data_IF_952475086567
#
_entry.id   IF_952475086567
#
_cell.length_a   1.000
_cell.length_b   1.000
_cell.length_c   1.000
_cell.angle_alpha   90.00
_cell.angle_beta   90.00
_cell.angle_gamma   90.00
#
_symmetry.space_group_name_H-M   'P 1'
#
loop_
_entity.id
_entity.type
_entity.pdbx_description
1 polymer ?
#
# COMPACT_ATOMS: atom_id res chain seq x y z
N UNK A 1 -10.60 4.55 -1.37
CA UNK A 1 -9.70 4.21 -0.76
C UNK A 1 -9.49 3.36 0.25
N UNK A 2 -8.31 2.36 0.25
CA UNK A 2 -8.30 1.31 1.59
C UNK A 2 -6.77 1.59 1.91
N UNK A 3 -6.29 0.21 3.12
CA UNK A 3 -5.22 0.73 3.49
C UNK A 3 -3.99 -1.13 3.01
N UNK A 4 -5.12 -1.52 2.89
CA UNK A 4 -4.34 -3.02 1.82
C UNK A 4 -5.11 -2.86 0.40
N UNK A 5 -4.49 -3.54 -0.75
CA UNK A 5 -4.70 -3.71 -1.97
C UNK A 5 -5.82 -5.22 -1.81
N UNK A 6 -6.14 -6.21 -0.97
CA UNK A 6 -6.89 -7.28 -1.19
C UNK A 6 -8.49 -6.49 -0.57
N UNK A 7 -8.28 -5.60 0.11
CA UNK A 7 -10.06 -4.59 0.31
C UNK A 7 -10.51 -4.55 -1.45
N UNK A 8 -9.79 -4.09 -2.33
CA UNK A 8 -10.30 -3.72 -3.80
C UNK A 8 -10.79 -5.29 -4.28
N UNK A 9 -10.32 -6.08 -3.98
CA UNK A 9 -10.25 -7.45 -4.61
C UNK A 9 -11.42 -8.08 -4.04
N UNK A 10 -12.00 -8.04 -2.84
CA UNK A 10 -13.31 -8.61 -2.21
C UNK A 10 -14.22 -7.58 -2.47
N UNK A 11 -14.25 -6.01 -2.90
CA UNK A 11 -15.56 -5.58 -3.30
C UNK A 11 -15.55 -5.29 -5.12
N UNK A 12 -14.60 -5.68 -5.67
CA UNK A 12 -14.29 -5.28 -7.53
C UNK A 12 -13.77 -4.42 -7.45
N UNK A 13 -13.28 -3.64 -6.73
CA UNK A 13 -12.80 -2.41 -6.99
C UNK A 13 -11.52 -2.39 -7.92
N UNK A 14 -11.06 -1.50 -8.87
CA UNK A 14 -9.67 -1.55 -9.50
C UNK A 14 -9.04 -0.62 -8.47
N UNK A 15 -7.81 -1.17 -8.54
CA UNK A 15 -6.39 -0.32 -8.20
C UNK A 15 -6.05 0.58 -9.07
N UNK A 16 -5.90 1.67 -8.53
CA UNK A 16 -5.39 2.84 -9.25
C UNK A 16 -3.91 3.04 -9.06
N UNK A 17 -3.45 3.61 -7.73
CA UNK A 17 -2.16 4.00 -7.53
C UNK A 17 -1.98 3.62 -5.56
N UNK A 18 -1.14 3.42 -5.14
CA UNK A 18 -0.94 3.72 -3.82
C UNK A 18 -0.57 5.38 -3.57
N UNK A 19 -1.30 5.80 -2.26
CA UNK A 19 -0.90 7.20 -1.74
C UNK A 19 0.15 7.51 -1.64
N UNK A 20 1.12 8.41 -1.95
CA UNK A 20 2.47 8.67 -1.22
C UNK A 20 3.07 9.64 -0.34
N UNK A 21 3.79 9.42 0.26
CA UNK A 21 4.17 10.48 1.79
C UNK A 21 3.80 11.75 1.09
N UNK A 22 3.25 12.06 2.18
CA UNK A 22 3.20 13.64 1.96
C UNK A 22 1.87 14.26 0.98
N UNK A 23 1.25 13.10 0.71
CA UNK A 23 0.63 13.24 -0.71
C UNK A 23 -1.04 13.01 -0.07
N UNK A 24 -2.06 14.30 -0.56
CA UNK A 24 -3.49 14.50 0.05
C UNK A 24 -4.24 14.05 -1.36
N UNK A 25 -5.16 13.07 -1.12
CA UNK A 25 -6.00 13.03 -2.10
C UNK A 25 -7.40 13.70 -1.58
N UNK A 26 -8.16 14.56 -2.42
CA UNK A 26 -9.18 15.18 -2.30
C UNK A 26 -10.39 14.39 -3.72
N UNK A 27 -11.63 13.73 -2.67
CA UNK A 27 -12.57 13.23 -3.67
C UNK A 27 -13.76 14.03 -3.30
N UNK A 28 -14.25 14.39 -4.52
CA UNK A 28 -15.70 15.10 -4.44
C UNK A 28 -16.40 14.79 -5.29
N UNK A 29 -17.62 15.39 -5.88
CA UNK A 29 -18.31 15.42 -7.03
C UNK A 29 -17.97 15.86 -8.53
N UNK A 30 -16.85 16.40 -8.27
CA UNK A 30 -16.14 17.13 -9.39
C UNK A 30 -14.95 15.79 -9.81
N UNK A 31 -14.90 14.93 -8.92
CA UNK A 31 -13.95 14.09 -9.45
C UNK A 31 -12.55 13.92 -8.52
N UNK A 32 -11.79 13.44 -8.99
CA UNK A 32 -10.23 13.18 -8.15
C UNK A 32 -9.17 14.15 -7.73
N UNK A 33 -8.96 15.36 -6.96
CA UNK A 33 -7.55 15.85 -7.01
C UNK A 33 -6.85 15.32 -6.23
N UNK A 34 -5.43 15.50 -6.43
CA UNK A 34 -4.37 14.92 -5.83
C UNK A 34 -3.42 16.15 -5.81
N UNK A 35 -3.14 16.78 -4.62
CA UNK A 35 -2.44 17.56 -4.11
C UNK A 35 -0.61 17.02 -3.21
N UNK A 36 0.11 17.87 -2.82
CA UNK A 36 1.31 17.43 -1.86
C UNK A 36 1.13 18.62 -1.11
N UNK A 37 1.40 17.93 0.46
CA UNK A 37 0.97 19.41 1.48
C UNK A 37 2.77 19.74 1.83
N UNK A 38 3.44 18.33 1.34
CA UNK A 38 4.88 18.78 1.87
C UNK A 38 5.34 18.29 0.69
N UNK A 39 6.81 18.69 0.16
CA UNK A 39 8.16 17.79 -0.83
C UNK A 39 9.18 17.67 -0.05
N UNK A 40 8.90 17.80 1.35
CA UNK A 40 9.94 17.09 2.74
C UNK A 40 9.64 15.42 3.11
N UNK A 41 9.61 14.81 1.95
CA UNK A 41 9.33 13.33 1.93
C UNK A 41 10.56 11.87 2.47
N UNK A 42 10.33 11.08 3.03
CA UNK A 42 10.63 10.34 3.00
C UNK A 42 9.78 8.83 2.92
N UNK A 43 9.80 7.69 1.93
CA UNK A 43 9.68 6.46 2.02
C UNK A 43 9.98 5.52 3.09
N UNK A 44 9.47 5.60 4.28
CA UNK A 44 9.67 4.67 5.00
C UNK A 44 8.22 3.60 5.07
N UNK A 45 7.96 2.25 5.29
CA UNK A 45 6.81 1.32 5.24
C UNK A 45 7.44 0.54 6.52
N UNK A 46 6.26 0.42 6.85
CA UNK A 46 6.17 -0.14 8.52
C UNK A 46 7.14 -1.40 8.37
N UNK A 47 8.46 -2.01 8.56
CA UNK A 47 8.63 -3.56 8.40
C UNK A 47 7.55 -4.72 9.34
N UNK A 48 6.83 -4.12 10.16
CA UNK A 48 5.78 -5.60 10.71
C UNK A 48 4.56 -5.57 9.80
N UNK A 49 4.54 -4.95 9.06
CA UNK A 49 3.45 -5.12 7.67
C UNK A 49 3.72 -6.28 6.90
N UNK A 50 4.68 -6.07 6.42
CA UNK A 50 5.36 -7.50 5.34
C UNK A 50 6.12 -8.13 6.52
N UNK A 51 6.10 -8.43 7.61
CA UNK A 51 6.22 -9.38 8.98
C UNK A 51 5.21 -10.33 9.32
N UNK A 52 3.81 -9.43 9.71
CA UNK A 52 3.03 -10.33 10.34
C UNK A 52 1.75 -9.19 9.88
N UNK A 53 2.01 -8.41 10.00
CA UNK A 53 0.37 -7.44 10.22
C UNK A 53 -0.39 -7.43 9.06
N UNK A 54 0.18 -7.19 8.04
CA UNK A 54 -0.52 -7.12 6.15
C UNK A 54 -1.08 -8.22 6.17
N UNK A 55 -2.25 -8.90 5.62
CA UNK A 55 -2.63 -9.93 4.65
C UNK A 55 -1.85 -10.52 3.71
N UNK A 56 -1.73 -11.44 3.96
CA UNK A 56 -0.71 -12.37 2.97
C UNK A 56 -0.76 -11.93 1.55
N UNK A 57 -2.18 -11.94 1.05
CA UNK A 57 -2.69 -11.35 -0.77
C UNK A 57 -2.58 -9.42 -0.47
N UNK A 58 -2.35 -9.09 0.01
CA UNK A 58 -2.32 -8.01 -0.17
C UNK A 58 -0.33 -7.03 -0.92
N UNK A 59 -0.61 -5.95 -1.82
CA UNK A 59 0.26 -5.61 -2.23
C UNK A 59 0.58 -4.40 -1.67
N UNK A 60 1.84 -4.04 -1.35
CA UNK A 60 2.29 -2.67 -0.43
C UNK A 60 3.29 -2.74 -0.85
N UNK A 61 2.96 -0.92 -1.81
CA UNK A 61 4.13 -0.23 -2.30
C UNK A 61 4.63 -1.44 -3.53
N UNK A 62 3.83 -2.30 -4.38
CA UNK A 62 4.44 -3.03 -5.40
C UNK A 62 4.50 -4.53 -4.85
N UNK A 63 4.97 -4.79 -3.48
CA UNK A 63 5.16 -5.58 -2.89
C UNK A 63 4.56 -6.86 -2.48
N UNK A 64 4.58 -7.90 -3.06
CA UNK A 64 3.22 -8.99 -2.25
C UNK A 64 4.18 -9.34 -1.15
N UNK A 65 2.79 -9.34 0.00
CA UNK A 65 3.21 -9.78 1.10
C UNK A 65 3.17 -11.38 1.22
N UNK A 66 2.94 -12.12 1.07
CA UNK A 66 3.12 -13.76 0.58
C UNK A 66 4.57 -13.81 0.14
N UNK A 67 4.61 -13.21 -1.20
CA UNK A 67 6.04 -13.41 -1.93
C UNK A 67 7.29 -12.52 -0.56
N UNK A 68 6.85 -11.46 0.15
CA UNK A 68 8.01 -11.15 0.69
C UNK A 68 8.19 -12.05 2.03
N UNK A 69 7.27 -12.53 2.49
CA UNK A 69 7.33 -13.58 3.83
C UNK A 69 8.60 -15.22 3.75
N UNK A 70 8.04 -15.07 2.22
CA UNK A 70 8.39 -16.67 1.83
C UNK A 70 9.96 -16.12 1.47
N UNK A 71 10.60 -15.21 1.12
CA UNK A 71 11.93 -14.96 0.77
C UNK A 71 12.71 -14.84 2.40
N UNK A 72 11.78 -14.22 3.18
CA UNK A 72 12.49 -14.03 4.23
C UNK A 72 13.06 -15.35 5.25
N UNK A 73 12.05 -15.80 5.01
CA UNK A 73 11.78 -17.61 5.53
C UNK A 73 12.88 -18.29 4.69
N UNK A 74 13.78 -18.25 3.10
CA UNK A 74 14.61 -18.36 2.44
C UNK A 74 16.18 -17.97 3.39
N UNK A 75 16.12 -16.90 3.91
CA UNK A 75 17.07 -15.68 4.38
C UNK A 75 17.57 -16.46 5.69
N UNK A 76 16.32 -17.47 6.48
CA UNK A 76 16.69 -17.59 7.72
C UNK A 76 17.04 -19.39 7.66
N UNK A 77 17.22 -19.80 6.66
CA UNK A 77 17.33 -20.88 6.12
C UNK A 77 18.68 -21.44 5.91
#
# INVERSE_FOLDING_TARGET
>A
MASETCAFDVVGATWIQDVQPGEIIEINDDGIHVDQFTDSTNMTICSMEYIYFARPDSNIAGVNVHTARKRSGKILA
#
